data_IF_596298946066
#
_entry.id   IF_596298946066
#
_cell.length_a   1.000
_cell.length_b   1.000
_cell.length_c   1.000
_cell.angle_alpha   90.00
_cell.angle_beta   90.00
_cell.angle_gamma   90.00
#
_symmetry.space_group_name_H-M   'P 1'
#
loop_
_entity.id
_entity.type
_entity.pdbx_description
1 polymer ?
#
# COMPACT_ATOMS: atom_id res chain seq x y z
N UNK A 1 1.56 13.12 6.00
CA UNK A 1 2.87 12.34 5.24
C UNK A 1 3.33 12.66 3.70
N UNK A 2 3.17 13.83 3.15
CA UNK A 2 4.20 14.34 1.74
C UNK A 2 5.37 15.57 1.58
N UNK A 3 5.75 15.57 3.03
CA UNK A 3 7.15 16.42 2.98
C UNK A 3 8.52 15.31 2.54
N UNK A 4 9.44 16.16 1.83
CA UNK A 4 10.39 15.72 1.62
C UNK A 4 11.01 15.47 3.21
N UNK A 5 10.61 16.16 4.04
CA UNK A 5 10.99 16.11 5.80
C UNK A 5 10.21 15.41 6.50
N UNK A 6 10.82 13.83 7.41
CA UNK A 6 9.65 13.61 8.23
C UNK A 6 8.98 14.75 9.66
N UNK A 7 7.76 14.86 9.51
CA UNK A 7 7.35 15.27 10.63
C UNK A 7 8.10 15.32 11.90
N UNK A 8 8.31 14.01 12.43
CA UNK A 8 9.57 13.89 13.68
C UNK A 8 10.67 12.85 13.24
N UNK A 9 11.44 13.26 14.04
CA UNK A 9 12.52 12.45 14.25
C UNK A 9 12.05 10.79 14.52
N UNK A 10 12.46 9.51 13.85
CA UNK A 10 12.59 8.25 14.14
C UNK A 10 13.61 7.95 15.00
N UNK A 11 13.82 7.95 16.08
CA UNK A 11 15.05 7.37 16.99
C UNK A 11 15.59 5.88 16.58
N UNK A 12 14.16 4.99 16.58
CA UNK A 12 14.66 3.90 16.02
C UNK A 12 13.51 3.04 15.54
N UNK A 13 14.13 2.62 14.44
CA UNK A 13 13.62 1.67 13.46
C UNK A 13 12.08 0.75 13.84
N UNK A 14 11.45 0.66 13.41
CA UNK A 14 10.88 -0.74 13.51
C UNK A 14 10.92 -2.25 13.25
N UNK A 15 11.39 -1.90 11.74
CA UNK A 15 11.86 -2.90 10.96
C UNK A 15 12.42 -1.85 9.91
N UNK A 16 13.08 -2.29 8.67
CA UNK A 16 14.04 -1.98 7.32
C UNK A 16 12.88 -3.10 6.23
N UNK A 17 12.63 -2.45 5.30
CA UNK A 17 12.23 -3.12 4.21
C UNK A 17 12.68 -2.27 2.81
N UNK A 18 12.77 -3.05 1.77
CA UNK A 18 12.67 -2.43 0.36
C UNK A 18 11.52 -2.98 -0.56
N UNK A 19 10.96 -1.84 -1.46
CA UNK A 19 10.13 -2.23 -2.18
C UNK A 19 9.92 -2.00 -3.34
N UNK A 20 10.00 -3.27 -4.12
CA UNK A 20 10.49 -2.88 -5.95
C UNK A 20 9.41 -3.23 -6.16
N UNK A 21 9.37 -2.45 -7.85
CA UNK A 21 8.01 -2.75 -8.71
C UNK A 21 6.88 -2.32 -8.24
N UNK A 22 6.89 -0.88 -7.79
CA UNK A 22 6.07 -0.41 -7.19
C UNK A 22 5.04 0.57 -8.21
N UNK A 23 3.59 0.44 -8.00
CA UNK A 23 2.81 0.63 -8.95
C UNK A 23 1.90 1.74 -8.09
N UNK A 24 1.71 2.97 -8.55
CA UNK A 24 0.40 3.79 -7.79
C UNK A 24 -0.74 4.13 -8.75
N UNK A 25 -2.12 3.71 -8.20
CA UNK A 25 -3.11 3.44 -8.89
C UNK A 25 -4.27 4.14 -8.13
N UNK A 26 -5.42 5.30 -8.54
CA UNK A 26 -5.48 5.90 -7.69
C UNK A 26 -7.24 6.14 -8.13
N UNK A 27 -8.39 6.04 -7.63
CA UNK A 27 -9.65 6.02 -8.06
C UNK A 27 -10.47 7.39 -7.07
N UNK A 28 -11.32 7.78 -7.63
CA UNK A 28 -11.92 8.90 -6.97
C UNK A 28 -13.69 8.02 -6.71
N UNK A 29 -13.75 8.63 -5.59
CA UNK A 29 -15.15 7.94 -5.06
C UNK A 29 -15.88 9.32 -4.39
N UNK A 30 -17.39 8.59 -4.22
CA UNK A 30 -18.09 10.13 -3.36
C UNK A 30 -17.45 9.46 -1.90
N UNK A 31 -17.12 11.32 -1.13
CA UNK A 31 -16.54 11.22 0.08
C UNK A 31 -17.43 9.92 1.30
N UNK A 32 -18.56 10.35 0.95
CA UNK A 32 -19.52 9.48 2.30
C UNK A 32 -19.58 8.17 1.92
N UNK A 33 -19.44 7.70 1.01
CA UNK A 33 -18.92 6.27 0.79
C UNK A 33 -17.99 5.79 1.27
N UNK A 34 -17.00 6.05 1.31
CA UNK A 34 -15.37 6.01 1.78
C UNK A 34 -15.50 6.14 3.78
N UNK A 35 -16.21 7.40 4.22
CA UNK A 35 -16.12 7.26 5.50
C UNK A 35 -16.81 6.78 6.14
N UNK A 36 -18.09 5.99 5.29
CA UNK A 36 -18.68 4.78 6.07
C UNK A 36 -17.62 3.43 7.02
N UNK A 37 -16.62 3.04 5.80
CA UNK A 37 -15.43 2.77 5.94
C UNK A 37 -14.24 2.53 7.10
N UNK A 38 -14.17 3.91 7.44
CA UNK A 38 -13.28 4.54 8.40
C UNK A 38 -14.01 4.83 9.35
N UNK A 39 -13.20 4.34 10.94
CA UNK A 39 -13.43 4.44 12.09
C UNK A 39 -14.02 6.13 12.66
N UNK A 40 -15.11 5.81 13.66
CA UNK A 40 -15.12 7.18 13.80
C UNK A 40 -14.30 7.94 14.74
N UNK A 41 -13.99 9.36 14.72
CA UNK A 41 -13.00 10.07 14.81
C UNK A 41 -11.73 10.84 13.57
N UNK A 42 -12.22 9.92 12.73
CA UNK A 42 -11.11 10.56 11.62
C UNK A 42 -12.22 10.77 10.31
N UNK A 43 -11.81 11.52 9.61
CA UNK A 43 -12.68 12.34 8.47
C UNK A 43 -11.64 11.99 7.05
N UNK A 44 -12.49 11.52 6.33
CA UNK A 44 -11.83 11.47 5.22
C UNK A 44 -11.04 12.47 4.04
N UNK A 45 -10.25 12.76 3.52
CA UNK A 45 -9.90 13.93 2.90
C UNK A 45 -10.29 14.21 1.64
N UNK A 46 -10.58 15.40 1.34
CA UNK A 46 -11.31 15.32 -0.35
C UNK A 46 -10.31 16.28 -0.99
N UNK A 47 -10.30 16.33 -2.38
CA UNK A 47 -9.99 16.73 -3.28
C UNK A 47 -10.42 16.64 -4.56
N UNK A 48 -11.14 18.12 -4.69
CA UNK A 48 -11.82 18.39 -6.29
C UNK A 48 -13.39 17.75 -5.74
N UNK A 49 -13.86 17.66 -4.26
CA UNK A 49 -14.70 16.91 -3.82
C UNK A 49 -15.00 15.56 -4.00
N UNK A 50 -14.14 15.17 -4.14
CA UNK A 50 -13.57 13.58 -4.42
C UNK A 50 -12.76 12.91 -3.02
N UNK A 51 -13.27 11.95 -2.62
CA UNK A 51 -12.17 11.15 -1.76
C UNK A 51 -11.52 10.41 -2.80
N UNK A 52 -9.88 9.97 -2.62
CA UNK A 52 -9.30 8.93 -3.37
C UNK A 52 -9.00 7.95 -2.66
N UNK A 53 -9.12 6.62 -3.16
CA UNK A 53 -8.68 5.50 -2.56
C UNK A 53 -7.56 5.29 -3.55
N UNK A 54 -6.12 4.62 -3.18
CA UNK A 54 -5.53 3.97 -3.28
C UNK A 54 -5.02 2.65 -3.14
N UNK A 55 -4.71 2.37 -4.33
CA UNK A 55 -4.30 0.52 -4.56
C UNK A 55 -2.96 0.44 -4.97
N UNK A 56 -2.29 -0.15 -4.41
CA UNK A 56 -0.72 -0.08 -4.62
C UNK A 56 0.29 -1.36 -3.93
N UNK A 57 -0.08 -2.32 -5.36
CA UNK A 57 0.88 -3.27 -5.56
C UNK A 57 2.01 -3.09 -5.58
N UNK A 58 3.00 -4.06 -4.93
CA UNK A 58 4.36 -4.34 -5.20
C UNK A 58 4.49 -5.45 -4.34
N UNK A 59 6.21 -5.53 -4.58
CA UNK A 59 7.07 -6.60 -4.03
C UNK A 59 7.61 -6.30 -2.86
N UNK A 60 7.61 -6.48 -1.92
CA UNK A 60 8.18 -6.34 -0.71
C UNK A 60 9.15 -7.30 -0.25
N UNK A 61 11.07 -7.00 0.03
CA UNK A 61 11.86 -7.53 0.14
C UNK A 61 12.60 -7.05 1.07
N UNK A 62 13.34 -7.53 1.64
CA UNK A 62 14.84 -7.70 2.66
C UNK A 62 14.57 -6.92 4.16
N UNK A 63 12.74 -7.52 4.42
CA UNK A 63 12.12 -7.62 5.47
C UNK A 63 13.16 -7.74 6.46
N UNK A 64 13.66 -6.84 7.62
CA UNK A 64 14.68 -7.61 9.12
C UNK A 64 14.25 -6.13 9.75
N UNK A 65 15.04 -6.64 11.21
CA UNK A 65 14.32 -6.31 12.77
C UNK A 65 16.00 -5.23 12.41
N UNK A 66 16.14 -4.01 13.08
CA UNK A 66 17.01 -3.47 13.66
C UNK A 66 18.21 -4.88 14.02
N UNK A 67 19.24 -4.62 13.55
CA UNK A 67 20.34 -5.47 14.09
C UNK A 67 20.13 -7.08 13.92
N UNK A 68 19.14 -7.45 13.48
CA UNK A 68 19.24 -9.10 12.77
C UNK A 68 19.05 -9.15 11.29
N UNK A 69 19.43 -10.19 10.03
CA UNK A 69 19.77 -10.30 9.23
C UNK A 69 17.87 -10.39 9.03
N UNK A 70 17.99 -10.35 7.71
CA UNK A 70 16.82 -10.60 6.87
C UNK A 70 15.78 -11.99 7.28
N UNK A 71 14.79 -12.14 7.69
CA UNK A 71 13.97 -13.69 8.27
C UNK A 71 14.17 -13.75 7.08
N UNK A 72 14.67 -15.43 6.88
CA UNK A 72 14.73 -16.26 5.91
C UNK A 72 12.81 -16.54 5.23
N UNK A 73 12.36 -17.02 6.02
CA UNK A 73 10.69 -16.97 6.11
C UNK A 73 10.16 -15.77 5.11
N UNK A 74 10.43 -14.29 5.96
CA UNK A 74 10.34 -13.83 5.05
C UNK A 74 10.87 -12.76 4.02
N UNK A 75 12.11 -13.27 3.15
CA UNK A 75 12.82 -12.69 2.23
C UNK A 75 12.14 -11.81 1.17
N UNK A 76 11.17 -12.50 0.28
CA UNK A 76 10.20 -11.43 -0.63
C UNK A 76 8.83 -12.05 -0.67
N UNK A 77 8.18 -11.43 -0.84
CA UNK A 77 6.74 -11.50 -1.20
C UNK A 77 5.59 -10.39 -2.07
N UNK A 78 4.70 -10.46 -2.66
CA UNK A 78 3.88 -9.52 -3.34
C UNK A 78 2.98 -8.93 -1.91
N UNK A 79 2.90 -7.94 -2.28
CA UNK A 79 1.81 -6.85 -1.04
C UNK A 79 1.12 -6.13 -1.86
N UNK A 80 -0.62 -6.13 -1.89
CA UNK A 80 -1.29 -5.27 -1.95
C UNK A 80 -1.73 -4.39 -0.78
N UNK A 81 -1.79 -2.55 -1.11
CA UNK A 81 -2.31 -1.77 -0.05
C UNK A 81 -3.41 -1.12 -0.95
N UNK A 82 -4.46 -1.30 0.09
CA UNK A 82 -5.49 -0.43 -0.09
C UNK A 82 -5.77 0.88 0.50
N UNK A 83 -5.58 2.06 0.87
CA UNK A 83 -5.90 2.32 1.42
C UNK A 83 -6.68 4.16 1.22
N UNK A 84 -6.43 4.65 1.78
CA UNK A 84 -7.50 6.51 1.66
C UNK A 84 -7.16 7.21 2.60
N UNK A 85 -6.90 8.75 2.62
CA UNK A 85 -6.24 9.81 2.95
C UNK A 85 -7.51 9.96 3.67
N UNK A 86 -6.80 10.39 5.18
CA UNK A 86 -7.67 10.66 6.09
C UNK A 86 -7.07 11.76 7.03
N UNK A 87 -7.66 12.49 7.62
CA UNK A 87 -7.62 13.95 8.74
C UNK A 87 -8.18 13.20 10.16
N UNK A 88 -7.66 13.69 11.49
CA UNK A 88 -7.70 13.45 12.67
C UNK A 88 -8.69 14.56 13.04
N UNK A 89 -9.50 14.71 14.30
CA UNK A 89 -10.15 15.57 14.44
C UNK A 89 -9.60 16.90 15.14
N UNK A 90 -7.99 16.39 15.19
CA UNK A 90 -6.89 17.53 15.87
C UNK A 90 -6.10 18.34 14.45
N UNK A 91 -6.64 17.85 13.54
CA UNK A 91 -6.13 18.42 11.90
C UNK A 91 -4.96 17.93 11.53
N UNK A 92 -4.46 16.44 12.16
CA UNK A 92 -3.21 15.60 11.10
C UNK A 92 -3.69 14.96 10.62
N UNK A 93 -2.90 14.74 9.50
CA UNK A 93 -3.18 14.05 8.04
C UNK A 93 -2.84 12.94 8.59
N UNK A 94 -3.33 11.42 7.65
CA UNK A 94 -3.04 10.14 8.00
C UNK A 94 -3.09 9.66 6.57
N UNK A 95 -3.00 8.33 6.55
CA UNK A 95 -3.27 7.19 5.85
C UNK A 95 -4.32 6.10 6.21
N UNK A 96 -5.32 5.59 5.90
CA UNK A 96 -5.94 4.88 6.37
C UNK A 96 -6.06 3.36 5.45
N UNK A 97 -5.97 1.85 6.32
CA UNK A 97 -5.71 1.44 5.55
C UNK A 97 -7.20 0.63 5.25
N UNK A 98 -7.45 0.66 4.39
CA UNK A 98 -8.79 -0.44 4.07
C UNK A 98 -8.56 -1.51 3.82
N UNK A 99 -7.57 -2.35 3.55
CA UNK A 99 -7.24 -3.53 2.99
C UNK A 99 -5.46 -3.45 2.99
N UNK A 100 -5.05 -4.49 3.64
CA UNK A 100 -3.58 -5.16 3.13
C UNK A 100 -3.45 -6.56 2.93
N UNK A 101 -2.87 -6.75 1.61
CA UNK A 101 -2.94 -8.49 1.33
C UNK A 101 -1.84 -8.86 1.29
N UNK A 102 -1.42 -10.33 1.63
CA UNK A 102 -0.21 -10.47 1.57
C UNK A 102 -0.43 -12.25 1.29
N UNK A 103 0.55 -13.23 0.77
CA UNK A 103 0.92 -14.77 0.74
C UNK A 103 1.00 -15.23 1.80
N UNK A 104 1.84 -14.38 2.61
CA UNK A 104 2.61 -15.21 3.77
C UNK A 104 1.49 -14.69 5.21
N UNK A 105 1.13 -16.00 5.47
CA UNK A 105 0.28 -16.53 6.75
C UNK A 105 0.71 -15.77 7.82
N UNK A 106 2.33 -16.05 8.02
CA UNK A 106 2.67 -15.65 9.30
C UNK A 106 3.04 -14.65 9.71
N UNK A 107 3.38 -13.45 8.45
CA UNK A 107 3.62 -12.52 8.37
C UNK A 107 1.90 -11.36 8.76
N UNK A 108 0.81 -11.83 8.03
CA UNK A 108 0.00 -11.56 8.14
C UNK A 108 -0.53 -11.77 9.48
N UNK A 109 -0.27 -12.99 10.25
CA UNK A 109 -0.94 -13.13 11.45
C UNK A 109 0.04 -12.36 12.87
N UNK A 110 1.50 -12.23 12.50
CA UNK A 110 2.25 -10.78 12.95
C UNK A 110 1.79 -9.50 13.27
N UNK A 111 1.66 -9.25 12.14
CA UNK A 111 1.03 -7.88 11.35
C UNK A 111 -0.28 -7.89 12.24
N UNK A 112 -1.53 -8.68 11.99
CA UNK A 112 -2.87 -8.54 12.74
C UNK A 112 -2.94 -8.48 14.60
N UNK A 113 -1.55 -8.95 14.97
CA UNK A 113 -1.08 -9.00 16.40
C UNK A 113 -1.33 -7.39 17.01
N UNK A 114 -0.76 -6.78 16.12
CA UNK A 114 -0.61 -5.12 16.12
C UNK A 114 -1.41 -4.06 15.61
N UNK A 115 -3.04 -5.02 15.35
CA UNK A 115 -3.99 -3.99 14.80
C UNK A 115 -3.78 -4.21 13.54
N UNK A 116 -3.05 -4.47 12.91
CA UNK A 116 -3.01 -4.11 11.41
C UNK A 116 -3.84 -4.79 10.73
N UNK A 117 -4.79 -4.50 9.79
CA UNK A 117 -5.48 -5.00 8.57
C UNK A 117 -5.09 -5.90 7.27
N UNK A 118 -4.05 -6.64 7.77
CA UNK A 118 -3.51 -7.77 6.74
C UNK A 118 -4.58 -9.08 6.52
N UNK A 119 -4.76 -9.27 5.51
CA UNK A 119 -5.58 -10.45 5.09
C UNK A 119 -4.51 -11.47 4.08
N UNK A 120 -4.82 -12.72 4.30
CA UNK A 120 -4.03 -13.72 3.29
C UNK A 120 -4.48 -13.85 2.20
N UNK A 121 -4.23 -13.16 0.89
CA UNK A 121 -3.96 -13.85 -0.24
C UNK A 121 -3.41 -14.25 -0.84
N UNK A 122 -3.36 -15.41 -2.05
CA UNK A 122 -2.27 -15.86 -2.90
C UNK A 122 -2.16 -14.34 -4.01
N UNK A 123 -0.89 -14.30 -4.16
CA UNK A 123 -0.45 -13.39 -5.05
C UNK A 123 1.05 -13.49 -5.94
N UNK A 124 1.02 -13.29 -7.01
CA UNK A 124 2.40 -13.17 -7.78
C UNK A 124 2.66 -11.63 -8.06
N UNK A 125 3.80 -11.32 -8.37
CA UNK A 125 4.51 -10.31 -9.27
C UNK A 125 5.52 -10.47 -10.08
N UNK A 126 5.82 -10.90 -11.23
CA UNK A 126 6.48 -10.86 -11.92
C UNK A 126 6.88 -9.55 -12.67
N UNK A 127 8.52 -9.37 -13.10
CA UNK A 127 8.78 -8.16 -13.77
C UNK A 127 9.62 -8.60 -14.58
N UNK A 128 9.29 -7.97 -16.04
CA UNK A 128 10.10 -8.19 -16.87
C UNK A 128 10.86 -6.93 -17.86
N UNK A 129 12.15 -6.55 -17.42
CA UNK A 129 12.48 -4.91 -18.20
C UNK A 129 11.16 -4.11 -17.38
N UNK A 130 10.58 -3.01 -18.77
CA UNK A 130 9.94 -2.42 -18.29
C UNK A 130 8.26 -2.60 -18.00
N UNK A 131 7.97 -3.94 -18.08
CA UNK A 131 6.62 -4.59 -17.68
C UNK A 131 6.14 -5.42 -16.40
N UNK A 132 5.92 -5.09 -15.68
CA UNK A 132 5.30 -5.42 -14.74
C UNK A 132 3.71 -5.95 -14.69
N UNK A 133 3.91 -7.08 -14.20
CA UNK A 133 2.54 -7.83 -14.26
C UNK A 133 2.34 -8.17 -12.05
N UNK A 134 0.71 -7.73 -12.24
CA UNK A 134 0.45 -7.78 -10.79
C UNK A 134 -0.66 -8.93 -10.53
N UNK A 135 -0.47 -10.08 -9.88
CA UNK A 135 -2.10 -10.82 -9.65
C UNK A 135 -2.38 -11.08 -8.09
N UNK A 136 -3.23 -10.52 -7.24
CA UNK A 136 -4.02 -11.23 -6.10
C UNK A 136 -5.30 -11.49 -6.09
N UNK A 137 -5.04 -12.86 -5.62
CA UNK A 137 -6.61 -13.77 -5.39
C UNK A 137 -7.46 -13.47 -4.57
N UNK A 138 -8.98 -13.56 -4.54
CA UNK A 138 -9.90 -13.12 -3.37
C UNK A 138 -9.03 -13.25 -2.11
N UNK A 139 -9.32 -12.28 -1.33
CA UNK A 139 -8.76 -12.63 0.41
C UNK A 139 -9.39 -13.19 0.88
N UNK A 140 -8.78 -14.52 1.69
CA UNK A 140 -9.72 -15.71 2.58
C UNK A 140 -11.20 -14.90 3.06
N UNK A 141 -11.18 -13.52 4.09
CA UNK A 141 -12.06 -13.39 4.23
C UNK A 141 -13.45 -12.81 3.51
N UNK A 142 -12.98 -12.80 1.97
CA UNK A 142 -13.85 -12.35 1.38
C UNK A 142 -14.43 -14.03 0.50
N UNK A 143 -15.87 -13.84 0.51
CA UNK A 143 -16.56 -15.08 -0.53
C UNK A 143 -16.26 -14.68 -1.55
N UNK A 144 -15.93 -14.28 -2.90
CA UNK A 144 -15.70 -14.33 -3.98
C UNK A 144 -15.25 -15.75 -5.00
N UNK A 145 -15.95 -15.97 -5.71
CA UNK A 145 -15.37 -16.80 -6.57
C UNK A 145 -14.97 -16.95 -7.53
N UNK A 146 -13.68 -15.42 -7.85
CA UNK A 146 -13.04 -14.69 -8.89
C UNK A 146 -11.63 -15.44 -7.81
N UNK A 147 -10.93 -16.02 -9.15
CA UNK A 147 -9.59 -16.81 -8.99
C UNK A 147 -8.54 -14.89 -8.82
N UNK A 148 -8.86 -14.33 -9.65
CA UNK A 148 -8.22 -12.93 -9.99
C UNK A 148 -9.00 -11.67 -10.04
N UNK A 149 -8.99 -11.63 -8.35
CA UNK A 149 -9.84 -10.13 -7.77
C UNK A 149 -9.19 -9.09 -7.87
N UNK A 150 -7.96 -9.29 -7.86
CA UNK A 150 -7.15 -7.97 -8.56
C UNK A 150 -6.07 -8.60 -9.49
N UNK A 151 -5.71 -7.41 -10.74
CA UNK A 151 -5.01 -8.24 -11.67
C UNK A 151 -4.53 -6.52 -12.10
N UNK A 152 -3.35 -6.17 -12.65
CA UNK A 152 -2.72 -5.16 -13.05
C UNK A 152 -1.58 -5.29 -14.30
N UNK A 153 -1.38 -4.89 -14.98
CA UNK A 153 -0.16 -5.02 -16.28
C UNK A 153 0.52 -3.41 -16.68
N UNK A 154 1.63 -3.12 -16.08
CA UNK A 154 1.91 -1.92 -16.54
C UNK A 154 3.39 -1.77 -17.10
N UNK A 155 3.70 -0.89 -17.86
CA UNK A 155 4.56 -0.55 -18.82
C UNK A 155 4.96 0.48 -18.26
N UNK A 156 6.32 0.87 -17.57
CA UNK A 156 7.29 1.61 -17.09
C UNK A 156 8.34 2.05 -18.12
N UNK A 157 7.92 3.33 -18.60
CA UNK A 157 8.32 3.90 -19.25
C UNK A 157 10.23 4.25 -19.06
N UNK A 158 11.00 4.27 -19.69
CA UNK A 158 12.37 5.10 -19.47
C UNK A 158 11.94 6.30 -18.78
N UNK A 159 13.11 6.56 -17.62
CA UNK A 159 12.77 7.43 -16.57
C UNK A 159 12.52 9.38 -17.24
N UNK A 160 11.30 9.54 -15.92
CA UNK A 160 10.52 10.79 -16.48
C UNK A 160 11.38 11.91 -17.20
N UNK A 161 10.67 12.35 -18.05
CA UNK A 161 11.60 13.50 -19.16
C UNK A 161 11.78 14.52 -18.25
N UNK A 162 13.72 14.97 -17.66
CA UNK A 162 13.63 16.11 -17.34
C UNK A 162 12.85 17.07 -17.36
N UNK A 163 11.85 17.65 -16.05
CA UNK A 163 11.79 18.87 -16.13
C UNK A 163 10.93 19.37 -17.35
N UNK A 164 10.00 19.85 -17.45
CA UNK A 164 9.03 21.02 -18.60
C UNK A 164 9.69 22.49 -17.28
N UNK A 165 10.57 23.31 -17.94
CA UNK A 165 10.94 24.18 -17.37
C UNK A 165 10.05 25.42 -17.68
N UNK A 166 9.35 26.05 -16.72
CA UNK A 166 9.01 27.44 -16.30
C UNK A 166 9.39 28.34 -16.48
N UNK A 167 9.15 29.02 -17.75
CA UNK A 167 10.02 30.20 -18.53
C UNK A 167 8.75 30.93 -18.15
N UNK A 168 9.00 32.05 -17.36
CA UNK A 168 8.68 33.36 -16.40
C UNK A 168 8.42 34.19 -17.62
#
# INVERSE_FOLDING_TARGET
MSGRIPDRFVRFPVNFQTWKYLTFLHWAYAPATIQALVPNGLTVQQWDGKTWVGITPFRMTDIRLPGLPALPSWRSFPELNIRTYVRTAHGRDGIWFLGLLVPRLSFSAAARSIGLPYQRSSSHVSADGSHWKYRFDTPHPMRLTHHDWFSASVEVGGGWPKRIGHRG
#
